data_IF_594176286076
#
_entry.id   IF_594176286076
#
_cell.length_a   1.000
_cell.length_b   1.000
_cell.length_c   1.000
_cell.angle_alpha   90.00
_cell.angle_beta   90.00
_cell.angle_gamma   90.00
#
_symmetry.space_group_name_H-M   'P 1'
#
loop_
_entity.id
_entity.type
_entity.pdbx_description
1 polymer ?
#
# COMPACT_ATOMS: atom_id res chain seq x y z
N UNK A 1 1.03 14.07 -11.39
CA UNK A 1 1.42 12.54 -10.71
C UNK A 1 0.65 11.19 -10.48
N UNK A 2 0.89 10.62 -11.20
CA UNK A 2 -0.16 8.85 -11.59
C UNK A 2 -0.26 7.99 -10.26
N UNK A 3 0.30 8.19 -9.39
CA UNK A 3 -0.03 7.46 -8.23
C UNK A 3 -0.08 8.19 -6.76
N UNK A 4 -0.88 9.16 -6.98
CA UNK A 4 -0.88 9.80 -5.47
C UNK A 4 -1.64 9.31 -4.42
N UNK A 5 -3.19 8.46 -5.53
CA UNK A 5 -4.22 7.77 -3.79
C UNK A 5 -2.96 6.42 -3.23
N UNK A 6 -2.29 5.98 -4.09
CA UNK A 6 -1.40 4.79 -3.15
C UNK A 6 -0.47 5.13 -2.90
N UNK A 7 0.18 6.56 -2.84
CA UNK A 7 1.12 7.13 -1.84
C UNK A 7 0.23 7.58 -0.45
N UNK A 8 -0.74 8.26 -0.73
CA UNK A 8 -1.51 8.79 0.26
C UNK A 8 -1.66 7.44 1.22
N UNK A 9 -2.71 6.33 0.65
CA UNK A 9 -3.01 5.01 1.42
C UNK A 9 -1.42 4.35 1.54
N UNK A 10 -0.73 4.67 1.22
CA UNK A 10 0.75 3.80 1.98
C UNK A 10 1.14 4.22 2.91
N UNK A 11 1.24 5.88 2.82
CA UNK A 11 1.54 6.67 3.99
C UNK A 11 0.27 6.42 5.23
N UNK A 12 -0.65 6.66 5.12
CA UNK A 12 -2.03 5.65 5.99
C UNK A 12 -1.67 4.66 6.52
N UNK A 13 -1.26 3.90 5.84
CA UNK A 13 -0.93 2.15 6.05
C UNK A 13 0.45 1.93 7.26
N UNK A 14 1.59 2.67 6.47
CA UNK A 14 2.40 2.77 7.27
C UNK A 14 3.04 4.67 8.18
N UNK A 15 1.79 4.62 8.39
CA UNK A 15 2.49 6.01 9.03
C UNK A 15 3.65 5.68 10.64
N UNK A 16 4.68 6.10 10.54
CA UNK A 16 5.08 5.93 11.79
C UNK A 16 5.01 6.95 12.61
N UNK A 17 4.15 7.68 12.50
CA UNK A 17 3.76 8.34 13.91
C UNK A 17 2.84 7.97 14.94
N UNK A 18 2.34 7.34 14.07
CA UNK A 18 1.44 5.99 15.31
C UNK A 18 2.03 5.30 15.79
N UNK A 19 3.10 4.69 15.33
CA UNK A 19 4.22 3.36 15.76
C UNK A 19 3.07 1.95 16.01
N UNK A 20 2.16 2.25 15.08
CA UNK A 20 0.79 1.07 15.15
C UNK A 20 1.62 -0.57 14.45
N UNK A 21 1.17 -1.04 15.02
CA UNK A 21 1.14 -2.98 14.64
C UNK A 21 0.89 -3.16 13.06
N UNK A 22 1.54 -3.40 12.12
CA UNK A 22 1.37 -3.62 10.62
C UNK A 22 -0.21 -4.08 10.81
N UNK A 23 -0.57 -5.16 11.50
CA UNK A 23 -2.09 -5.61 11.19
C UNK A 23 -3.17 -4.81 12.26
N UNK A 24 -3.04 -3.73 12.78
CA UNK A 24 -3.48 -2.54 12.90
C UNK A 24 -3.71 -1.56 12.15
N UNK A 25 -2.38 -1.25 11.53
CA UNK A 25 -2.33 -0.22 9.92
C UNK A 25 -3.58 -0.90 8.94
N UNK A 26 -2.86 -2.24 8.66
CA UNK A 26 -3.86 -3.04 8.01
C UNK A 26 -5.46 -2.86 8.11
N UNK A 27 -5.94 -2.94 9.19
CA UNK A 27 -7.62 -2.89 9.43
C UNK A 27 -7.66 -1.82 9.82
N UNK A 28 -7.33 -0.53 9.87
CA UNK A 28 -7.71 0.80 9.67
C UNK A 28 -7.74 1.35 8.02
N UNK A 29 -6.60 0.85 7.20
CA UNK A 29 -6.90 0.60 5.67
C UNK A 29 -8.15 -0.04 5.46
N UNK A 30 -8.31 -1.53 5.29
CA UNK A 30 -9.32 -2.00 5.13
C UNK A 30 -10.89 -1.53 5.62
N UNK A 31 -10.75 -1.12 6.64
CA UNK A 31 -12.29 -0.30 7.26
C UNK A 31 -12.42 1.14 6.58
N UNK A 32 -11.52 1.53 6.34
CA UNK A 32 -11.38 2.83 5.93
C UNK A 32 -12.28 2.54 4.35
N UNK A 33 -12.02 1.85 3.34
CA UNK A 33 -11.91 1.17 2.44
C UNK A 33 -13.23 0.70 2.27
N UNK A 34 -13.71 0.20 3.11
CA UNK A 34 -15.13 -0.75 3.41
C UNK A 34 -15.98 0.79 3.95
N UNK A 35 -16.32 1.62 4.54
CA UNK A 35 -16.86 2.82 5.14
C UNK A 35 -16.60 3.87 3.65
N UNK A 36 -16.05 4.07 2.97
CA UNK A 36 -16.11 4.76 2.00
C UNK A 36 -16.20 4.24 0.52
N UNK A 37 -16.88 2.59 0.63
CA UNK A 37 -17.48 1.96 -0.85
C UNK A 37 -16.57 1.80 -1.60
N UNK A 38 -15.23 2.62 -1.58
CA UNK A 38 -14.03 2.36 -2.67
C UNK A 38 -13.00 1.40 -2.73
N UNK A 39 -13.08 0.05 -2.25
CA UNK A 39 -12.70 -1.39 -2.04
C UNK A 39 -12.80 -1.65 -3.50
N UNK A 40 -14.09 -1.50 -4.37
CA UNK A 40 -13.22 -1.62 -6.20
C UNK A 40 -12.98 -0.88 -6.88
N UNK A 41 -12.80 0.14 -6.38
CA UNK A 41 -12.14 0.69 -7.59
C UNK A 41 -10.60 1.11 -6.90
N UNK A 42 -10.48 0.44 -5.78
CA UNK A 42 -8.79 0.39 -5.16
C UNK A 42 -8.25 -0.49 -5.61
N UNK A 43 -9.21 -1.66 -6.06
CA UNK A 43 -8.37 -2.79 -6.59
C UNK A 43 -8.05 -3.04 -7.93
N UNK A 44 -9.13 -2.16 -8.77
CA UNK A 44 -8.49 -1.78 -9.65
C UNK A 44 -7.43 -1.10 -9.94
N UNK A 45 -7.48 0.24 -9.23
CA UNK A 45 -6.12 1.36 -9.18
C UNK A 45 -4.75 0.35 -8.97
N UNK A 46 -4.42 -0.68 -7.70
CA UNK A 46 -3.75 -1.52 -7.52
C UNK A 46 -3.26 -2.24 -8.62
N UNK A 47 -4.29 -3.32 -9.55
CA UNK A 47 -4.10 -4.22 -10.59
C UNK A 47 -3.49 -3.21 -11.33
N UNK A 48 -3.77 -2.16 -12.30
CA UNK A 48 -2.84 -0.78 -12.98
C UNK A 48 -1.86 -0.87 -12.95
N UNK A 49 -1.31 -0.56 -11.27
CA UNK A 49 -0.15 -0.33 -10.92
C UNK A 49 0.79 -1.35 -11.18
N UNK A 50 0.09 -2.53 -10.57
CA UNK A 50 1.17 -3.75 -10.41
C UNK A 50 1.61 -4.52 -12.10
N UNK A 51 0.93 -3.85 -13.18
CA UNK A 51 0.78 -3.95 -14.17
C UNK A 51 1.76 -3.13 -14.81
N UNK A 52 1.94 -2.12 -14.27
CA UNK A 52 3.15 -1.17 -14.62
C UNK A 52 4.39 -1.43 -14.24
N UNK A 53 5.32 -1.01 -15.66
CA UNK A 53 6.91 -1.52 -15.05
C UNK A 53 7.61 -0.40 -14.74
N UNK A 54 7.43 0.87 -14.84
CA UNK A 54 8.11 2.25 -14.71
C UNK A 54 7.57 2.89 -12.91
N UNK A 55 7.00 1.87 -12.76
CA UNK A 55 6.63 1.94 -10.97
C UNK A 55 7.91 1.48 -10.19
N UNK A 56 8.82 2.29 -9.32
CA UNK A 56 9.25 2.11 -8.43
C UNK A 56 8.81 1.83 -7.34
N UNK A 57 8.36 0.55 -6.86
CA UNK A 57 8.05 0.24 -5.46
C UNK A 57 8.75 0.68 -4.28
N UNK A 58 10.15 0.71 -4.23
CA UNK A 58 11.05 0.72 -2.90
C UNK A 58 11.07 2.44 -2.85
N UNK A 59 11.01 3.36 -4.06
CA UNK A 59 10.66 4.90 -4.41
C UNK A 59 9.34 5.12 -3.45
N UNK A 60 8.37 4.72 -3.83
CA UNK A 60 6.90 4.49 -3.18
C UNK A 60 6.43 4.04 -1.54
N UNK A 61 8.04 3.50 -1.15
CA UNK A 61 7.71 2.69 0.58
C UNK A 61 9.01 3.51 0.95
N UNK A 62 9.88 4.72 0.21
CA UNK A 62 11.08 5.18 0.62
C UNK A 62 10.41 6.59 0.44
N UNK A 63 9.41 6.84 1.07
CA UNK A 63 8.86 8.35 1.27
C UNK A 63 10.06 9.09 2.04
N UNK A 64 10.19 10.34 1.06
CA UNK A 64 11.63 11.47 1.86
C UNK A 64 11.25 11.41 3.29
N UNK A 65 10.14 11.31 3.64
CA UNK A 65 10.12 11.56 5.16
C UNK A 65 10.04 10.72 6.50
N UNK A 66 9.91 9.48 5.66
CA UNK A 66 10.01 7.60 6.55
C UNK A 66 10.54 6.83 5.68
N UNK A 67 11.63 6.42 6.44
CA UNK A 67 12.63 5.20 6.18
C UNK A 67 11.60 4.31 7.11
N UNK A 68 10.02 3.95 6.41
CA UNK A 68 9.63 2.72 7.39
C UNK A 68 10.29 1.31 7.02
N UNK A 69 10.37 0.89 5.87
CA UNK A 69 11.10 -0.07 5.35
C UNK A 69 12.14 -0.10 4.47
N UNK A 70 12.96 -0.28 4.88
CA UNK A 70 14.19 -0.32 3.76
C UNK A 70 14.15 -1.72 2.97
N UNK A 71 13.64 -2.04 1.22
CA UNK A 71 13.84 -3.44 0.47
C UNK A 71 15.20 -3.46 -0.12
N UNK A 72 15.72 -4.37 -0.67
CA UNK A 72 16.87 -4.90 -1.36
C UNK A 72 16.77 -4.56 -2.65
N UNK A 73 15.76 -5.37 -3.14
CA UNK A 73 14.77 -5.33 -4.30
C UNK A 73 13.79 -4.90 -4.47
N UNK A 74 13.48 -3.96 -5.74
CA UNK A 74 11.99 -3.83 -6.04
C UNK A 74 11.53 -4.77 -6.18
N UNK A 75 11.49 -6.29 -6.78
CA UNK A 75 10.84 -7.13 -6.39
C UNK A 75 10.09 -7.61 -4.99
N UNK A 76 11.20 -7.47 -3.76
CA UNK A 76 10.91 -7.64 -2.14
C UNK A 76 9.77 -6.54 -1.97
N UNK A 77 9.47 -4.98 -2.53
CA UNK A 77 8.94 -4.08 -2.21
C UNK A 77 7.66 -4.28 -2.85
N UNK A 78 7.62 -4.50 -4.23
CA UNK A 78 6.47 -4.74 -4.77
C UNK A 78 5.66 -6.30 -4.17
N UNK A 79 6.14 -7.35 -3.69
CA UNK A 79 5.43 -8.60 -3.18
C UNK A 79 5.22 -8.03 -1.72
N UNK A 80 5.77 -6.62 -0.40
CA UNK A 80 5.44 -6.67 0.50
C UNK A 80 4.17 -5.62 0.02
N UNK A 81 4.35 -4.55 -0.59
CA UNK A 81 3.15 -3.92 -0.95
C UNK A 81 1.43 -4.86 -1.12
N UNK A 82 2.20 -5.88 -2.32
CA UNK A 82 0.76 -6.78 -2.61
C UNK A 82 0.09 -7.81 -1.33
N UNK A 83 1.81 -8.02 -0.40
CA UNK A 83 0.89 -8.67 0.86
C UNK A 83 0.20 -7.66 1.56
N UNK A 84 -0.01 -6.51 2.00
CA UNK A 84 -0.07 -5.27 2.43
C UNK A 84 -1.85 -4.64 1.95
N UNK A 85 -1.19 -4.63 0.82
CA UNK A 85 -2.73 -3.44 -0.07
C UNK A 85 -3.71 -4.75 -0.76
N UNK A 86 -3.11 -5.58 -1.42
CA UNK A 86 -3.64 -6.42 -2.36
C UNK A 86 -4.64 -8.15 -1.37
N UNK A 87 -3.85 -8.59 -0.57
CA UNK A 87 -4.07 -9.71 -0.22
C UNK A 87 -5.37 -9.55 1.06
N UNK A 88 -4.57 -8.01 1.74
CA UNK A 88 -5.67 -7.45 2.78
C UNK A 88 -6.96 -7.45 2.02
N UNK A 89 -6.95 -7.14 1.01
CA UNK A 89 -8.58 -6.83 0.44
C UNK A 89 -9.30 -8.06 -0.50
N UNK A 90 -8.38 -8.94 -0.76
CA UNK A 90 -8.66 -10.45 -1.11
C UNK A 90 -9.30 -11.34 -0.11
N UNK A 91 -10.84 -11.42 0.08
CA UNK A 91 -11.05 -12.07 1.10
C UNK A 91 -10.90 -13.53 0.83
N UNK A 92 -10.28 -14.75 -0.06
CA UNK A 92 -9.80 -15.87 -0.33
C UNK A 92 -8.30 -16.06 0.32
N UNK A 93 -8.05 -15.90 1.68
CA UNK A 93 -7.20 -16.31 2.42
C UNK A 93 -7.77 -16.94 3.46
#
# INVERSE_FOLDING_TARGET
MKHRNIRHMLKTVFCSDFNLPENVAINIYINSLNFSSKKHEMMRKLADCFDDQDISWRGLLANDEYEVLNFETEQEAKSYIRRVLWASLDEKI
#
